data_IF_531308467683
#
_entry.id   IF_531308467683
#
_cell.length_a   1.000
_cell.length_b   1.000
_cell.length_c   1.000
_cell.angle_alpha   90.00
_cell.angle_beta   90.00
_cell.angle_gamma   90.00
#
_symmetry.space_group_name_H-M   'P 1'
#
loop_
_entity.id
_entity.type
_entity.pdbx_description
1 polymer ?
#
# COMPACT_ATOMS: atom_id res chain seq x y z
N UNK A 1 -9.42 -10.99 -5.83
CA UNK A 1 -9.02 -10.22 -6.98
C UNK A 1 -8.76 -10.34 -8.57
N UNK A 2 -8.65 -11.79 -8.34
CA UNK A 2 -8.80 -12.45 -10.12
C UNK A 2 -9.48 -11.93 -10.96
N UNK A 3 -10.75 -12.11 -10.66
CA UNK A 3 -12.28 -11.27 -11.37
C UNK A 3 -12.30 -9.92 -11.73
N UNK A 4 -11.81 -9.04 -10.80
CA UNK A 4 -11.68 -8.04 -11.29
C UNK A 4 -10.53 -7.16 -11.87
N UNK A 5 -9.17 -7.63 -11.60
CA UNK A 5 -8.45 -6.86 -12.45
C UNK A 5 -7.86 -7.72 -13.86
N UNK A 6 -8.40 -6.74 -14.55
CA UNK A 6 -8.23 -7.76 -16.34
C UNK A 6 -6.88 -7.31 -17.21
N UNK A 7 -6.54 -8.25 -17.91
CA UNK A 7 -5.12 -7.89 -18.24
C UNK A 7 -3.69 -7.67 -17.62
N UNK A 8 -3.81 -8.11 -16.23
CA UNK A 8 -2.23 -8.06 -15.48
C UNK A 8 -2.36 -9.64 -14.89
N UNK A 9 -2.16 -10.68 -15.45
CA UNK A 9 -2.28 -12.13 -15.05
C UNK A 9 -1.30 -12.27 -14.06
N UNK A 10 0.30 -11.41 -14.58
CA UNK A 10 1.55 -11.39 -14.32
C UNK A 10 1.58 -10.75 -12.17
N UNK A 11 0.99 -10.02 -12.67
CA UNK A 11 1.44 -9.07 -11.60
C UNK A 11 -0.09 -9.35 -10.55
N UNK A 12 -0.88 -10.45 -10.55
CA UNK A 12 -2.02 -10.67 -10.16
C UNK A 12 -1.25 -12.11 -9.31
N UNK A 13 -0.60 -12.90 -9.66
CA UNK A 13 0.04 -13.97 -9.38
C UNK A 13 1.11 -13.75 -8.54
N UNK A 14 2.21 -12.74 -8.81
CA UNK A 14 3.18 -12.45 -7.68
C UNK A 14 2.47 -11.55 -6.52
N UNK A 15 1.46 -10.81 -6.52
CA UNK A 15 1.12 -9.96 -5.63
C UNK A 15 0.44 -11.22 -4.70
N UNK A 16 -0.44 -12.23 -5.18
CA UNK A 16 -1.24 -13.30 -4.31
C UNK A 16 -0.01 -14.15 -3.89
N UNK A 17 1.14 -14.80 -4.36
CA UNK A 17 2.16 -14.89 -4.13
C UNK A 17 2.98 -14.34 -2.69
N UNK A 18 2.94 -12.93 -2.72
CA UNK A 18 3.22 -12.50 -1.98
C UNK A 18 3.02 -12.38 -0.34
N UNK A 19 1.42 -12.00 -0.77
CA UNK A 19 0.95 -12.07 0.39
C UNK A 19 0.43 -13.32 1.11
N UNK A 20 0.10 -14.28 0.42
CA UNK A 20 0.13 -15.90 0.78
C UNK A 20 1.26 -15.77 2.07
N UNK A 21 2.54 -15.99 1.26
CA UNK A 21 3.75 -16.07 2.14
C UNK A 21 3.62 -15.20 3.11
N UNK A 22 3.58 -13.81 3.20
CA UNK A 22 4.00 -12.76 4.32
C UNK A 22 2.76 -12.63 4.95
N UNK A 23 1.46 -13.80 4.81
CA UNK A 23 0.27 -13.32 5.83
C UNK A 23 -0.11 -14.46 6.54
N UNK A 24 0.83 -15.71 6.34
CA UNK A 24 1.13 -17.07 7.20
C UNK A 24 0.60 -17.07 8.85
N UNK A 25 0.39 -17.43 9.40
CA UNK A 25 -0.34 -16.92 10.96
C UNK A 25 1.05 -17.76 11.53
N UNK A 26 1.58 -19.03 10.50
CA UNK A 26 2.87 -19.89 11.85
C UNK A 26 4.19 -19.31 11.42
N UNK A 27 4.28 -18.17 11.02
CA UNK A 27 5.98 -17.12 10.68
C UNK A 27 5.56 -15.70 10.95
N UNK A 28 6.10 -15.43 11.52
CA UNK A 28 6.05 -13.62 11.95
C UNK A 28 7.52 -13.46 11.06
N UNK A 29 6.87 -12.14 9.93
CA UNK A 29 7.87 -11.75 8.61
C UNK A 29 9.05 -11.19 9.48
N UNK A 30 10.09 -11.11 8.96
CA UNK A 30 11.61 -10.59 9.11
C UNK A 30 11.54 -9.04 8.80
N UNK A 31 11.05 -8.90 7.71
CA UNK A 31 10.42 -7.26 6.85
C UNK A 31 8.99 -6.88 6.89
N UNK A 32 8.64 -5.96 6.89
CA UNK A 32 7.46 -5.64 6.41
C UNK A 32 7.40 -6.08 4.27
N UNK A 33 6.30 -6.24 3.90
CA UNK A 33 6.36 -6.65 2.76
C UNK A 33 6.31 -4.99 2.09
N UNK A 34 6.92 -5.11 0.51
CA UNK A 34 7.08 -4.27 -0.51
C UNK A 34 6.55 -4.47 -1.51
N UNK A 35 5.53 -3.74 -2.16
CA UNK A 35 5.59 -4.01 -3.77
C UNK A 35 5.66 -2.47 -4.41
N UNK A 36 6.17 -3.24 -5.48
CA UNK A 36 6.42 -1.71 -6.49
C UNK A 36 5.76 -1.82 -7.68
N UNK A 37 4.94 -1.24 -8.22
CA UNK A 37 4.02 -1.00 -9.18
C UNK A 37 4.56 -0.14 -10.49
N UNK A 38 4.89 -1.05 -11.25
CA UNK A 38 5.49 0.15 -12.35
C UNK A 38 4.43 -0.29 -14.04
N UNK A 39 4.51 0.65 -14.57
CA UNK A 39 4.26 0.74 -16.34
C UNK A 39 3.47 2.25 -16.34
N UNK A 40 2.60 1.88 -17.52
CA UNK A 40 1.87 3.44 -18.51
C UNK A 40 0.79 3.55 -17.23
N UNK A 41 0.34 5.03 -17.46
CA UNK A 41 -1.01 5.43 -17.03
C UNK A 41 -1.91 4.69 -17.20
N UNK A 42 -3.03 4.41 -16.74
CA UNK A 42 -4.62 4.16 -16.84
C UNK A 42 -4.25 2.32 -16.72
N UNK A 43 -3.30 1.60 -16.64
CA UNK A 43 -2.89 0.01 -16.82
C UNK A 43 -3.24 -0.60 -15.62
N UNK A 44 -4.06 0.04 -14.35
CA UNK A 44 -4.80 -0.50 -13.09
C UNK A 44 -3.79 -0.20 -11.87
N UNK A 45 -2.71 0.71 -12.09
CA UNK A 45 -1.70 -0.03 -10.75
C UNK A 45 -2.32 1.10 -9.55
N UNK A 46 -2.96 2.25 -9.54
CA UNK A 46 -3.98 2.30 -8.49
C UNK A 46 -4.57 1.31 -7.77
N UNK A 47 -5.86 0.97 -9.24
CA UNK A 47 -6.83 -0.29 -8.81
C UNK A 47 -6.55 -1.11 -8.49
N UNK A 48 -5.32 -1.91 -8.53
CA UNK A 48 -4.74 -2.67 -8.06
C UNK A 48 -4.37 -2.78 -6.26
N UNK A 49 -3.43 -1.68 -5.73
CA UNK A 49 -3.53 -0.83 -4.44
C UNK A 49 -5.06 -0.89 -3.83
N UNK A 50 -5.87 -0.25 -4.57
CA UNK A 50 -7.23 -0.22 -3.98
C UNK A 50 -7.66 -1.57 -3.38
N UNK A 51 -7.89 -2.57 -4.59
CA UNK A 51 -8.58 -3.64 -4.39
C UNK A 51 -7.40 -4.52 -3.14
N UNK A 52 -6.33 -4.58 -3.06
CA UNK A 52 -5.61 -5.00 -1.81
C UNK A 52 -6.07 -4.36 -0.90
N UNK A 53 -6.45 -3.16 -0.86
CA UNK A 53 -6.68 -2.53 0.91
C UNK A 53 -8.37 -2.94 0.92
N UNK A 54 -8.86 -3.23 0.21
CA UNK A 54 -10.79 -3.76 0.17
C UNK A 54 -10.69 -4.93 0.40
N UNK A 55 -9.56 -6.07 -0.29
CA UNK A 55 -9.39 -7.10 0.53
C UNK A 55 -9.24 -7.40 1.89
N UNK A 56 -8.11 -6.52 2.21
CA UNK A 56 -7.02 -6.58 3.72
C UNK A 56 -8.27 -6.06 4.32
N UNK A 57 -8.78 -4.96 4.25
CA UNK A 57 -9.41 -4.03 5.62
C UNK A 57 -10.79 -3.92 5.33
N UNK A 58 -11.55 -3.93 6.13
CA UNK A 58 -13.32 -4.11 6.29
C UNK A 58 -13.38 -2.99 5.29
N UNK A 59 -12.90 -0.94 6.06
CA UNK A 59 -13.20 0.13 4.98
C UNK A 59 -12.14 0.30 4.11
N UNK A 60 -11.51 -0.97 3.71
CA UNK A 60 -10.57 -0.54 2.16
C UNK A 60 -9.58 0.54 2.74
N UNK A 61 -9.13 1.31 1.85
CA UNK A 61 -8.22 2.36 1.93
C UNK A 61 -8.58 3.69 2.78
N UNK A 62 -10.07 3.48 3.23
CA UNK A 62 -10.83 4.61 4.54
C UNK A 62 -10.42 4.35 5.86
N UNK A 63 -9.47 2.71 6.22
CA UNK A 63 -9.52 2.08 7.34
C UNK A 63 -8.86 2.98 8.00
N UNK A 64 -8.78 3.09 9.51
CA UNK A 64 -7.68 3.79 10.26
C UNK A 64 -6.84 3.04 10.51
N UNK A 65 -6.08 1.74 9.51
CA UNK A 65 -5.03 0.97 9.72
C UNK A 65 -4.04 1.33 8.09
N UNK A 66 -4.67 2.53 7.52
CA UNK A 66 -4.09 2.70 6.25
C UNK A 66 -3.83 4.06 6.09
N UNK A 67 -2.40 4.30 5.14
CA UNK A 67 -2.17 6.09 5.12
C UNK A 67 -1.99 5.96 3.74
N UNK A 68 -2.59 7.20 3.12
CA UNK A 68 -2.28 7.06 1.44
C UNK A 68 -1.69 8.94 1.31
N UNK A 69 -0.72 8.84 0.51
CA UNK A 69 -0.04 9.66 -0.07
C UNK A 69 0.10 9.81 -1.46
N UNK A 70 0.08 11.15 -1.90
CA UNK A 70 -0.34 11.26 -3.49
C UNK A 70 0.80 12.42 -3.44
N UNK A 71 1.73 12.41 -4.00
CA UNK A 71 2.82 13.38 -4.36
C UNK A 71 2.50 14.85 -4.95
N UNK A 72 1.97 14.59 -6.15
CA UNK A 72 1.01 16.00 -6.60
C UNK A 72 0.50 17.13 -5.70
N UNK A 73 -0.22 16.02 -4.58
CA UNK A 73 -1.32 17.21 -3.84
C UNK A 73 -0.80 17.32 -2.09
N UNK A 74 -0.17 16.03 -1.31
CA UNK A 74 0.51 16.43 -0.31
C UNK A 74 1.98 16.65 -0.22
N UNK A 75 2.71 16.76 -1.24
CA UNK A 75 4.37 17.55 -1.54
C UNK A 75 4.74 18.04 -2.57
N UNK A 76 3.40 19.20 -2.96
CA UNK A 76 3.53 20.09 -4.04
C UNK A 76 4.80 20.62 -3.94
N UNK A 77 5.53 20.64 -3.24
CA UNK A 77 7.14 22.57 -3.00
C UNK A 77 8.28 21.34 -3.04
N UNK A 78 9.37 21.35 -4.00
CA UNK A 78 10.36 21.37 -4.14
C UNK A 78 11.21 21.85 -2.92
N UNK A 79 10.98 23.30 -2.58
CA UNK A 79 11.42 23.58 -1.57
C UNK A 79 11.56 22.96 0.04
N UNK A 80 10.02 22.06 0.24
CA UNK A 80 10.12 21.54 1.25
C UNK A 80 9.84 20.37 1.55
N UNK A 81 11.45 20.05 0.82
CA UNK A 81 11.73 18.30 0.64
C UNK A 81 11.95 17.77 2.34
N UNK A 82 12.68 18.45 2.92
CA UNK A 82 13.20 18.19 4.26
C UNK A 82 11.77 18.06 5.63
N UNK A 83 10.72 19.25 4.83
CA UNK A 83 9.89 19.11 5.93
C UNK A 83 9.00 17.83 5.67
N UNK A 84 8.48 17.62 4.55
CA UNK A 84 7.90 16.52 3.80
C UNK A 84 8.10 15.39 4.50
N UNK A 85 10.01 14.77 4.64
CA UNK A 85 10.44 13.70 5.14
C UNK A 85 10.24 13.93 6.79
N UNK A 86 10.23 14.52 7.45
CA UNK A 86 9.91 14.79 8.82
C UNK A 86 8.36 14.52 9.20
N UNK A 87 8.14 14.87 8.15
CA UNK A 87 6.24 14.78 8.49
C UNK A 87 5.87 13.17 8.10
N UNK A 88 6.31 12.54 6.86
CA UNK A 88 5.72 11.03 6.66
C UNK A 88 6.35 10.70 7.30
N UNK A 89 7.59 10.69 8.20
CA UNK A 89 8.18 9.33 9.63
C UNK A 89 7.00 9.86 11.01
N UNK A 90 6.95 10.81 11.07
CA UNK A 90 5.93 11.25 12.11
C UNK A 90 4.67 10.25 11.83
N UNK A 91 4.03 10.74 10.62
CA UNK A 91 2.71 10.13 10.46
C UNK A 91 2.21 9.08 10.80
N UNK A 92 3.84 7.49 9.92
CA UNK A 92 3.97 6.52 10.24
C UNK A 92 3.81 6.23 11.66
N UNK A 93 4.73 6.74 12.41
CA UNK A 93 4.71 6.45 14.12
C UNK A 93 3.48 6.62 14.99
N UNK A 94 3.07 7.62 14.34
CA UNK A 94 1.61 8.00 15.13
C UNK A 94 0.64 6.91 14.29
N UNK A 95 0.17 6.30 13.01
CA UNK A 95 -0.45 5.53 12.63
C UNK A 95 -0.10 4.10 13.31
N UNK A 96 1.03 3.81 13.30
CA UNK A 96 1.53 2.12 14.08
C UNK A 96 1.03 2.46 15.09
N UNK A 97 1.29 3.62 16.15
CA UNK A 97 1.00 3.50 17.54
C UNK A 97 -0.57 3.57 17.81
N UNK A 98 -1.41 4.09 16.69
CA UNK A 98 -2.74 4.21 16.91
C UNK A 98 -3.76 2.45 16.92
N UNK A 99 -2.05 1.65 16.03
CA UNK A 99 -2.77 0.23 15.70
C UNK A 99 -2.44 -0.68 17.09
N UNK A 100 -3.41 -1.14 17.54
CA UNK A 100 -3.89 -2.07 18.51
C UNK A 100 -3.57 -3.48 18.28
N UNK A 101 -2.49 -4.28 18.59
CA UNK A 101 -1.62 -5.24 17.59
C UNK A 101 -2.91 -6.47 17.81
#
# INVERSE_FOLDING_TARGET
MKSSVYGQPLAVDIIMSAMRNHLRRDVEPDRALMLSFHGSPGTGKNFIAQMILKNMFRMGAKSEYTIFFRSSIDFPLKSKIDEYKRDIVQRIKDKVYECHR
#
